data_IF_474463013786
#
_entry.id   IF_474463013786
#
_cell.length_a   1.000
_cell.length_b   1.000
_cell.length_c   1.000
_cell.angle_alpha   90.00
_cell.angle_beta   90.00
_cell.angle_gamma   90.00
#
_symmetry.space_group_name_H-M   'P 1'
#
loop_
_entity.id
_entity.type
_entity.pdbx_description
1 polymer ?
#
# COMPACT_ATOMS: atom_id res chain seq x y z
N UNK A 1 17.71 -10.28 3.05
CA UNK A 1 16.20 -9.64 4.09
C UNK A 1 17.41 -10.67 5.14
N UNK A 2 16.83 -10.14 6.32
CA UNK A 2 16.97 -10.84 7.60
C UNK A 2 15.77 -10.58 8.41
N UNK A 3 15.55 -11.73 9.21
CA UNK A 3 14.04 -12.70 10.07
C UNK A 3 13.35 -11.55 10.23
N UNK A 4 13.98 -10.17 10.45
CA UNK A 4 12.73 -9.58 10.91
C UNK A 4 11.59 -9.59 12.16
N UNK A 5 10.53 -9.07 12.37
CA UNK A 5 9.32 -9.73 13.16
C UNK A 5 7.84 -9.50 12.60
N UNK A 6 7.32 -10.26 12.96
CA UNK A 6 6.04 -10.23 12.29
C UNK A 6 4.77 -9.51 12.90
N UNK A 7 5.20 -8.21 13.53
CA UNK A 7 4.38 -7.36 13.96
C UNK A 7 5.32 -5.88 14.74
N UNK A 8 4.92 -4.66 14.60
CA UNK A 8 3.52 -4.42 13.35
C UNK A 8 3.14 -5.22 12.08
N UNK A 9 1.96 -4.89 11.75
CA UNK A 9 1.79 -5.56 10.46
C UNK A 9 2.33 -3.96 9.57
N UNK A 10 2.43 -4.72 8.33
CA UNK A 10 3.04 -3.81 7.26
C UNK A 10 4.37 -3.25 7.03
N UNK A 11 4.80 -2.44 6.25
CA UNK A 11 6.24 -1.45 6.04
C UNK A 11 6.16 -0.52 7.87
N UNK A 12 7.33 -0.96 8.53
CA UNK A 12 8.38 -0.20 9.56
C UNK A 12 9.37 0.00 9.35
N UNK A 13 10.01 1.37 8.83
CA UNK A 13 11.28 2.03 9.32
C UNK A 13 11.42 1.86 10.77
N UNK A 14 12.85 1.67 11.28
CA UNK A 14 13.37 1.24 12.30
C UNK A 14 15.19 1.18 12.48
N UNK A 15 15.71 1.01 13.10
CA UNK A 15 17.12 0.88 13.46
C UNK A 15 16.71 -0.60 13.72
N UNK A 16 17.79 -1.40 13.15
CA UNK A 16 17.86 -2.90 12.99
C UNK A 16 18.62 -3.53 14.35
N UNK A 17 18.93 -4.35 14.63
CA UNK A 17 19.52 -4.99 15.76
C UNK A 17 21.09 -5.11 15.68
N UNK A 18 22.01 -4.54 14.71
CA UNK A 18 23.63 -4.07 14.30
C UNK A 18 23.65 -2.84 14.31
N UNK A 19 22.31 -2.00 14.59
CA UNK A 19 22.43 -0.56 14.46
C UNK A 19 22.36 0.25 12.89
N UNK A 20 21.90 -0.82 12.20
CA UNK A 20 21.22 -0.46 10.62
C UNK A 20 20.03 0.22 10.29
N UNK A 21 19.65 0.83 9.97
CA UNK A 21 18.63 1.69 9.78
C UNK A 21 18.09 1.01 8.36
N UNK A 22 17.04 0.38 8.56
CA UNK A 22 16.00 -0.51 7.26
C UNK A 22 14.34 -0.33 7.61
N UNK A 23 13.80 -0.66 6.64
CA UNK A 23 12.09 -1.30 7.28
C UNK A 23 12.02 -2.74 6.96
N UNK A 24 11.65 -3.13 8.48
CA UNK A 24 11.09 -4.49 8.87
C UNK A 24 9.36 -4.47 7.74
N UNK A 25 9.38 -5.57 7.20
CA UNK A 25 7.98 -6.14 6.28
C UNK A 25 7.59 -6.89 7.07
N UNK A 26 5.68 -7.00 7.54
CA UNK A 26 5.71 -7.34 7.57
C UNK A 26 3.87 -8.10 7.13
N UNK A 27 3.78 -8.99 6.10
CA UNK A 27 2.46 -9.27 5.62
C UNK A 27 1.93 -10.54 6.10
N UNK A 28 -0.08 -10.87 6.61
CA UNK A 28 -0.84 -11.27 6.51
C UNK A 28 -0.97 -12.32 5.20
N UNK A 29 -0.51 -13.22 5.24
CA UNK A 29 -1.23 -14.04 4.12
C UNK A 29 -1.32 -15.52 4.02
N UNK A 30 -2.15 -16.26 4.49
CA UNK A 30 -2.67 -17.57 4.86
C UNK A 30 -2.60 -17.80 3.62
N UNK A 31 -1.95 -19.31 3.83
CA UNK A 31 -2.32 -19.95 2.58
C UNK A 31 -1.76 -19.59 1.44
N UNK A 32 -0.24 -18.80 1.52
CA UNK A 32 0.27 -18.56 0.64
C UNK A 32 1.48 -19.83 0.44
N UNK A 33 1.92 -19.53 -1.05
CA UNK A 33 3.27 -20.80 -1.00
C UNK A 33 4.63 -20.20 -0.33
N UNK A 34 4.99 -18.50 -1.20
CA UNK A 34 5.58 -17.82 -1.11
C UNK A 34 5.02 -16.43 -1.40
N UNK A 35 5.94 -15.13 -0.70
CA UNK A 35 5.82 -14.04 -0.47
C UNK A 35 7.30 -13.01 -1.31
N UNK A 36 6.70 -12.50 -2.14
CA UNK A 36 8.20 -11.81 -2.84
C UNK A 36 7.62 -10.09 -2.44
N UNK A 37 8.73 -9.76 -1.67
CA UNK A 37 8.71 -8.21 -1.24
C UNK A 37 8.79 -7.78 -2.90
N UNK A 38 8.31 -6.37 -3.20
CA UNK A 38 8.92 -6.10 -4.60
C UNK A 38 9.45 -4.72 -3.90
N UNK A 39 10.45 -4.19 -4.74
CA UNK A 39 11.29 -2.52 -3.95
C UNK A 39 11.29 -1.83 -5.56
N UNK A 40 11.26 -0.77 -5.75
CA UNK A 40 11.12 0.15 -7.31
C UNK A 40 12.01 1.11 -7.09
N UNK A 41 12.93 1.43 -7.75
CA UNK A 41 13.77 2.39 -7.70
C UNK A 41 13.68 3.51 -8.05
N UNK A 42 12.34 3.84 -8.26
CA UNK A 42 11.44 5.03 -8.59
C UNK A 42 10.01 5.31 -8.76
N UNK A 43 9.56 6.32 -8.80
CA UNK A 43 8.25 6.73 -9.31
C UNK A 43 7.73 6.03 -10.64
N UNK A 44 6.63 5.87 -11.05
CA UNK A 44 5.81 5.89 -11.80
C UNK A 44 5.75 4.35 -12.73
N UNK A 45 5.33 4.11 -14.00
CA UNK A 45 5.49 2.66 -14.37
C UNK A 45 7.01 2.88 -15.17
N UNK A 46 7.84 3.04 -15.05
CA UNK A 46 9.47 2.40 -15.93
C UNK A 46 10.05 2.34 -14.58
N UNK A 47 9.81 2.51 -13.48
CA UNK A 47 10.59 2.16 -12.33
C UNK A 47 10.83 0.69 -12.29
N UNK A 48 12.50 0.52 -11.98
CA UNK A 48 12.77 -0.98 -11.69
C UNK A 48 12.43 -1.64 -10.42
N UNK A 49 11.73 -2.58 -10.78
CA UNK A 49 11.83 -3.77 -9.74
C UNK A 49 12.53 -4.71 -9.46
N UNK A 50 12.62 -4.60 -7.97
CA UNK A 50 13.75 -5.68 -7.38
C UNK A 50 12.94 -5.99 -6.43
N UNK A 51 13.31 -7.86 -6.62
CA UNK A 51 12.77 -8.87 -5.89
C UNK A 51 13.28 -9.60 -4.50
N UNK A 52 12.49 -9.50 -3.27
CA UNK A 52 13.48 -9.61 -2.28
C UNK A 52 12.55 -11.05 -1.71
N UNK A 53 12.49 -12.10 -1.41
CA UNK A 53 11.75 -13.04 -0.87
C UNK A 53 11.27 -13.07 0.60
N UNK A 54 10.43 -12.99 1.10
CA UNK A 54 10.35 -13.46 2.57
C UNK A 54 10.14 -14.49 2.97
N UNK A 55 11.14 -14.87 3.95
CA UNK A 55 11.75 -16.38 3.68
C UNK A 55 11.02 -16.70 5.56
N UNK A 56 11.01 -16.06 6.15
CA UNK A 56 10.00 -16.33 8.04
C UNK A 56 8.53 -16.00 7.60
N UNK A 57 8.31 -17.26 8.54
CA UNK A 57 6.30 -17.46 8.88
C UNK A 57 6.23 -17.88 10.32
N UNK A 58 5.62 -16.53 10.96
CA UNK A 58 5.26 -16.87 11.95
C UNK A 58 3.71 -16.21 12.21
N UNK A 59 2.84 -17.34 12.57
CA UNK A 59 1.10 -17.62 12.79
C UNK A 59 0.83 -16.85 11.43
N UNK A 60 1.46 -17.40 10.20
CA UNK A 60 0.60 -16.77 8.65
C UNK A 60 0.89 -15.57 8.74
N UNK A 61 1.99 -14.54 9.06
CA UNK A 61 2.57 -13.73 8.52
C UNK A 61 3.99 -13.96 7.96
N UNK A 62 4.10 -13.52 7.05
CA UNK A 62 5.82 -13.66 6.04
C UNK A 62 5.63 -12.27 6.45
N UNK A 63 7.15 -12.36 7.26
CA UNK A 63 7.71 -10.86 7.58
C UNK A 63 9.70 -11.52 7.28
N UNK A 64 10.03 -10.15 7.08
CA UNK A 64 11.79 -9.74 6.73
C UNK A 64 12.32 -8.95 7.40
N UNK A 65 13.38 -8.31 7.47
CA UNK A 65 13.70 -7.12 7.58
C UNK A 65 14.89 -6.72 6.12
N UNK A 66 14.52 -5.87 5.70
CA UNK A 66 15.82 -5.00 4.90
C UNK A 66 16.39 -3.85 5.06
N UNK A 67 17.59 -4.10 5.37
CA UNK A 67 18.99 -3.17 5.94
C UNK A 67 18.91 -2.29 4.25
N UNK A 68 18.90 -0.85 4.86
CA UNK A 68 19.03 0.10 3.82
C UNK A 68 17.68 0.70 3.25
N UNK A 69 16.82 0.03 3.21
CA UNK A 69 15.57 0.81 2.90
C UNK A 69 15.02 1.54 3.91
N UNK A 70 14.53 3.04 3.36
CA UNK A 70 14.37 4.36 3.81
C UNK A 70 12.93 4.55 3.67
N UNK A 71 12.71 5.74 4.55
CA UNK A 71 11.14 6.56 4.36
C UNK A 71 11.50 7.18 2.75
N UNK A 72 10.39 6.79 1.84
CA UNK A 72 10.05 7.04 0.28
C UNK A 72 10.54 5.77 -0.54
N UNK A 73 10.84 4.64 0.20
CA UNK A 73 11.24 3.85 -0.70
C UNK A 73 9.15 3.19 -1.03
N UNK A 74 9.29 2.79 -2.55
CA UNK A 74 8.02 2.37 -3.16
C UNK A 74 8.09 0.82 -3.30
N UNK A 75 7.00 0.64 -2.74
CA UNK A 75 7.10 -0.93 -2.85
C UNK A 75 5.61 -1.92 -2.86
N UNK A 76 5.65 -3.01 -3.15
CA UNK A 76 4.13 -3.74 -3.31
C UNK A 76 5.06 -4.87 -2.94
N UNK A 77 3.81 -6.53 -3.61
CA UNK A 77 4.17 -8.09 -2.97
C UNK A 77 3.56 -8.57 -4.22
N UNK A 78 4.48 -9.98 -4.16
CA UNK A 78 3.94 -10.62 -5.68
C UNK A 78 3.60 -12.07 -4.50
N UNK A 79 2.47 -12.38 -4.44
CA UNK A 79 1.83 -13.64 -3.61
C UNK A 79 1.72 -14.96 -4.22
N UNK A 80 2.51 -15.87 -4.11
CA UNK A 80 2.10 -16.75 -4.70
C UNK A 80 1.28 -18.20 -4.58
N UNK A 81 1.05 -19.23 -4.99
CA UNK A 81 0.08 -19.79 -4.77
C UNK A 81 -0.76 -20.78 -5.67
N UNK A 82 -1.37 -21.77 -5.08
CA UNK A 82 -2.44 -22.57 -6.37
C UNK A 82 -3.57 -21.73 -7.01
N UNK A 83 -3.73 -21.48 -8.54
CA UNK A 83 -4.68 -20.89 -8.76
C UNK A 83 -5.92 -22.14 -9.21
N UNK A 84 -6.93 -22.27 -8.37
CA UNK A 84 -8.17 -23.00 -8.65
C UNK A 84 -9.39 -21.72 -8.22
N UNK A 85 -9.29 -21.35 -9.06
CA UNK A 85 -10.93 -20.37 -8.86
C UNK A 85 -12.29 -21.30 -8.51
N UNK A 86 -12.01 -22.50 -8.72
CA UNK A 86 -13.23 -23.37 -8.06
C UNK A 86 -13.61 -23.53 -6.69
N UNK A 87 -12.25 -23.73 -6.18
CA UNK A 87 -12.12 -23.56 -4.72
C UNK A 87 -12.27 -21.83 -4.37
N UNK A 88 -12.01 -20.97 -4.80
CA UNK A 88 -11.72 -19.97 -4.47
C UNK A 88 -10.51 -19.27 -4.28
N UNK A 89 -9.48 -20.19 -5.09
CA UNK A 89 -7.69 -20.09 -4.77
C UNK A 89 -7.39 -18.87 -5.89
N UNK A 90 -7.00 -17.95 -6.01
CA UNK A 90 -7.01 -17.07 -6.36
C UNK A 90 -5.37 -16.30 -6.85
N UNK A 91 -4.38 -17.27 -6.68
CA UNK A 91 -2.84 -16.84 -6.39
C UNK A 91 -2.55 -16.02 -7.37
N UNK A 92 -1.87 -15.19 -7.90
CA UNK A 92 -1.66 -14.80 -9.60
C UNK A 92 -0.02 -13.75 -8.85
N UNK A 93 1.14 -14.59 -9.13
CA UNK A 93 2.04 -13.35 -8.74
C UNK A 93 2.83 -12.46 -9.89
N UNK A 94 1.91 -12.41 -10.85
CA UNK A 94 2.57 -11.58 -12.36
C UNK A 94 1.55 -10.40 -11.81
N UNK A 95 0.33 -9.99 -10.73
CA UNK A 95 -0.22 -9.42 -10.36
C UNK A 95 0.47 -8.48 -9.07
N UNK A 96 1.32 -7.44 -9.18
CA UNK A 96 1.61 -6.52 -8.04
C UNK A 96 0.30 -6.91 -7.27
N UNK A 97 0.85 -6.66 -5.79
CA UNK A 97 -0.23 -6.50 -4.81
C UNK A 97 0.00 -4.91 -4.01
N UNK A 98 -0.67 -4.26 -3.64
CA UNK A 98 -0.21 -2.96 -3.19
C UNK A 98 -0.45 -3.94 -1.38
N UNK A 99 0.34 -3.41 -0.18
CA UNK A 99 0.06 -3.73 1.23
C UNK A 99 -1.05 -3.23 1.63
N UNK A 100 -1.97 -4.49 1.95
CA UNK A 100 -3.05 -4.00 2.69
C UNK A 100 -2.92 -3.22 3.90
N UNK A 101 -1.46 -2.93 4.66
CA UNK A 101 -1.52 -2.35 5.48
C UNK A 101 -0.27 -0.96 5.24
N UNK A 102 -0.45 -0.50 3.83
CA UNK A 102 0.56 1.05 3.26
C UNK A 102 -0.23 2.06 4.28
N UNK A 103 0.76 3.07 4.74
CA UNK A 103 0.27 3.97 5.19
C UNK A 103 0.66 5.04 4.36
N UNK A 104 1.09 5.09 3.34
CA UNK A 104 1.11 6.38 1.86
C UNK A 104 1.06 4.96 0.78
N UNK A 105 0.18 5.34 -0.50
CA UNK A 105 0.06 5.33 -1.29
C UNK A 105 0.34 5.65 -2.69
N UNK A 106 1.60 5.71 -3.07
CA UNK A 106 2.07 6.56 -4.82
C UNK A 106 1.72 6.02 -5.82
N UNK A 107 1.37 6.73 -7.25
CA UNK A 107 0.51 6.39 -8.43
C UNK A 107 -0.80 6.67 -8.53
N UNK A 108 -1.07 6.67 -9.59
CA UNK A 108 -2.74 5.98 -9.82
C UNK A 108 -3.07 5.11 -10.38
N UNK A 109 -4.24 4.97 -10.43
CA UNK A 109 -5.46 3.62 -10.44
C UNK A 109 -5.86 3.33 -11.70
N UNK A 110 -5.68 2.92 -12.51
CA UNK A 110 -6.49 2.28 -14.21
C UNK A 110 -6.83 0.98 -14.03
N UNK A 111 -7.75 0.71 -14.81
CA UNK A 111 -8.53 -0.60 -14.84
C UNK A 111 -7.72 -1.15 -16.61
N UNK A 112 -6.61 -1.17 -16.91
CA UNK A 112 -6.38 -1.98 -17.90
C UNK A 112 -6.87 -3.61 -17.57
N UNK A 113 -6.57 -4.46 -19.06
CA UNK A 113 -6.56 -5.93 -19.04
C UNK A 113 -5.59 -6.20 -18.05
N UNK A 114 -4.46 -5.84 -17.78
CA UNK A 114 -2.89 -6.53 -16.95
C UNK A 114 -3.72 -6.41 -15.60
N UNK A 115 -4.54 -5.38 -14.98
CA UNK A 115 -4.61 -5.65 -13.55
C UNK A 115 -5.41 -6.71 -13.26
N UNK A 116 -6.59 -7.32 -14.00
CA UNK A 116 -7.41 -8.45 -13.66
C UNK A 116 -6.74 -9.90 -13.30
N UNK A 117 -6.44 -10.53 -12.26
CA UNK A 117 -5.74 -12.09 -12.25
C UNK A 117 -6.78 -12.70 -13.55
N UNK A 118 -7.42 -12.72 -13.92
CA UNK A 118 -7.97 -13.58 -15.07
C UNK A 118 -8.33 -12.89 -16.54
N UNK A 119 -8.23 -13.29 -17.42
CA UNK A 119 -8.24 -12.81 -18.57
C UNK A 119 -9.75 -12.28 -19.18
N UNK A 120 -10.16 -10.86 -18.96
CA UNK A 120 -11.24 -10.28 -19.13
C UNK A 120 -11.53 -10.27 -20.35
N UNK A 121 -10.76 -10.36 -21.61
CA UNK A 121 -11.44 -10.39 -23.10
C UNK A 121 -11.24 -12.20 -23.35
N UNK A 122 -11.60 -13.19 -22.79
CA UNK A 122 -11.79 -14.18 -22.95
C UNK A 122 -12.86 -14.90 -23.93
N UNK A 123 -13.16 -16.00 -25.00
CA UNK A 123 -14.32 -15.69 -26.01
C UNK A 123 -15.12 -16.24 -25.17
N UNK A 124 -14.79 -17.28 -24.25
CA UNK A 124 -16.20 -18.08 -23.45
C UNK A 124 -16.12 -16.74 -22.28
N UNK A 125 -17.15 -16.18 -22.36
CA UNK A 125 -17.01 -15.16 -21.06
C UNK A 125 -17.60 -15.63 -19.63
N UNK A 126 -18.40 -17.08 -19.78
CA UNK A 126 -18.80 -17.74 -18.74
C UNK A 126 -17.55 -18.35 -17.81
N UNK A 127 -16.94 -18.47 -18.41
CA UNK A 127 -15.49 -19.18 -17.52
C UNK A 127 -14.32 -17.95 -17.43
N UNK A 128 -14.43 -16.50 -18.17
CA UNK A 128 -13.51 -16.17 -18.21
C UNK A 128 -12.53 -16.02 -16.88
N UNK A 129 -13.28 -15.82 -15.74
CA UNK A 129 -12.78 -15.08 -14.73
C UNK A 129 -11.97 -16.62 -13.63
N UNK A 130 -12.23 -17.99 -14.57
CA UNK A 130 -11.17 -19.37 -14.42
C UNK A 130 -9.95 -19.07 -15.17
N UNK A 131 -9.83 -18.28 -16.35
CA UNK A 131 -8.49 -18.73 -17.01
C UNK A 131 -7.79 -17.40 -16.38
N UNK A 132 -6.42 -17.71 -15.73
CA UNK A 132 -5.30 -16.98 -15.50
C UNK A 132 -4.61 -16.13 -16.16
N UNK A 133 -4.58 -14.83 -16.44
CA UNK A 133 -3.76 -13.88 -17.18
C UNK A 133 -2.33 -13.60 -16.14
N UNK A 134 -1.68 -13.93 -17.19
CA UNK A 134 0.16 -13.97 -16.58
C UNK A 134 0.48 -12.69 -16.76
N UNK A 135 -0.08 -11.50 -17.68
CA UNK A 135 0.70 -10.50 -17.84
C UNK A 135 0.84 -9.76 -16.60
N UNK A 136 1.96 -9.00 -16.33
CA UNK A 136 2.38 -7.74 -15.32
C UNK A 136 1.66 -6.87 -14.75
N UNK A 137 1.25 -6.57 -13.41
CA UNK A 137 0.18 -5.85 -13.40
C UNK A 137 0.99 -4.70 -13.11
N UNK A 138 2.73 -4.52 -12.40
CA UNK A 138 3.12 -3.20 -12.04
C UNK A 138 3.58 -1.94 -12.55
N UNK A 139 3.05 -1.78 -13.65
CA UNK A 139 3.31 -0.66 -14.70
C UNK A 139 2.01 -0.32 -13.88
N UNK A 140 1.24 -0.82 -13.70
CA UNK A 140 -0.74 -0.38 -13.95
C UNK A 140 -1.10 0.01 -12.57
N UNK A 141 -0.57 -0.13 -11.50
CA UNK A 141 -0.84 -0.23 -9.99
C UNK A 141 0.27 0.75 -9.06
N UNK A 142 -0.88 1.15 -8.28
CA UNK A 142 -0.39 2.50 -7.25
C UNK A 142 0.95 1.24 -6.29
N UNK A 143 1.68 2.13 -6.13
CA UNK A 143 2.29 1.30 -4.71
C UNK A 143 2.67 1.97 -3.85
N UNK A 144 2.49 0.65 -2.69
CA UNK A 144 2.88 0.97 -1.23
C UNK A 144 3.77 2.11 -0.86
N UNK A 145 4.49 3.30 -0.17
CA UNK A 145 5.52 3.82 0.18
C UNK A 145 5.60 3.89 1.73
N UNK A 146 6.87 3.42 1.97
CA UNK A 146 7.50 3.55 3.49
C UNK A 146 7.16 4.52 3.75
N UNK A 147 7.10 5.00 4.85
CA UNK A 147 6.73 6.14 5.97
C UNK A 147 7.53 6.15 7.06
N UNK A 148 7.77 7.33 7.37
CA UNK A 148 8.46 7.45 8.82
C UNK A 148 7.49 8.02 9.38
N UNK A 149 7.37 7.62 11.31
CA UNK A 149 6.37 8.31 12.52
C UNK A 149 6.89 9.15 13.12
N UNK A 150 7.28 10.25 12.76
CA UNK A 150 8.58 10.77 13.63
C UNK A 150 7.96 12.32 14.22
N UNK A 151 6.44 12.51 13.40
CA UNK A 151 5.77 13.54 14.28
C UNK A 151 5.68 14.12 15.72
N UNK A 152 5.99 15.07 16.02
CA UNK A 152 5.81 15.77 17.67
C UNK A 152 4.88 16.01 18.11
N UNK A 153 3.74 16.23 17.10
CA UNK A 153 2.35 16.58 17.31
C UNK A 153 2.42 17.71 18.36
N UNK A 154 3.11 18.49 18.51
CA UNK A 154 3.82 20.00 19.33
C UNK A 154 2.68 20.12 20.54
N UNK A 155 2.01 20.94 19.96
CA UNK A 155 1.06 20.84 21.36
C UNK A 155 -0.65 20.93 21.26
N UNK A 156 -0.94 19.85 20.34
CA UNK A 156 -2.02 19.23 20.22
C UNK A 156 -2.48 18.25 21.46
N UNK A 157 -4.10 18.68 21.48
CA UNK A 157 -4.58 17.97 22.40
C UNK A 157 -6.26 18.13 22.00
N UNK A 158 -6.72 16.83 21.96
CA UNK A 158 -8.32 16.88 22.02
C UNK A 158 -9.24 17.74 22.71
N UNK A 159 -9.89 18.10 22.34
CA UNK A 159 -10.42 19.42 22.64
C UNK A 159 -12.08 18.44 23.37
N UNK A 160 -11.96 17.09 23.22
CA UNK A 160 -13.05 16.39 24.48
C UNK A 160 -14.72 16.83 24.30
N UNK A 161 -14.93 17.73 23.28
CA UNK A 161 -16.67 18.43 23.57
C UNK A 161 -17.48 17.25 24.01
N UNK A 162 -18.14 17.81 24.96
CA UNK A 162 -19.40 16.93 25.43
C UNK A 162 -20.00 16.05 24.40
N UNK A 163 -21.09 14.82 24.36
CA UNK A 163 -21.95 14.80 22.88
C UNK A 163 -23.13 15.86 22.83
N UNK A 164 -23.78 15.93 24.10
CA UNK A 164 -24.62 17.16 24.29
C UNK A 164 -24.38 18.64 23.37
N UNK A 165 -23.10 18.97 23.90
CA UNK A 165 -22.84 20.38 23.78
C UNK A 165 -22.12 20.04 21.66
N UNK A 166 -21.92 19.13 21.29
CA UNK A 166 -21.63 18.84 19.90
C UNK A 166 -22.30 19.47 19.12
N UNK A 167 -22.05 19.73 17.88
CA UNK A 167 -22.65 20.47 16.44
C UNK A 167 -21.53 20.02 15.29
N UNK A 168 -22.13 18.62 15.03
CA UNK A 168 -21.60 17.80 13.45
C UNK A 168 -21.57 18.52 12.67
N UNK A 169 -20.41 18.82 11.82
CA UNK A 169 -20.37 19.74 10.78
C UNK A 169 -19.14 18.68 9.60
N UNK A 170 -20.64 18.18 8.42
CA UNK A 170 -20.02 17.39 7.68
C UNK A 170 -19.48 18.05 6.00
N UNK A 171 -18.55 17.66 5.76
CA UNK A 171 -17.53 18.29 4.62
C UNK A 171 -17.08 17.58 3.95
N UNK A 172 -16.90 17.85 2.41
CA UNK A 172 -15.63 17.24 1.64
C UNK A 172 -14.71 18.26 1.48
N UNK A 173 -13.99 17.18 1.71
CA UNK A 173 -12.64 18.12 2.27
C UNK A 173 -11.96 19.12 0.79
N UNK A 174 -12.13 18.42 -0.63
CA UNK A 174 -11.66 18.98 -1.60
C UNK A 174 -12.63 19.84 -1.93
N UNK A 175 -14.38 20.00 -1.97
CA UNK A 175 -15.63 20.32 -2.18
C UNK A 175 -15.00 21.82 -1.19
N UNK A 176 -14.82 21.73 -0.39
CA UNK A 176 -15.02 22.60 0.88
C UNK A 176 -14.30 23.78 0.58
N UNK A 177 -13.03 23.75 -0.20
CA UNK A 177 -12.33 24.94 -0.32
C UNK A 177 -12.13 24.95 -1.73
N UNK A 178 -12.36 24.17 -2.48
CA UNK A 178 -11.87 24.43 -3.82
C UNK A 178 -12.42 25.75 -4.84
N UNK A 179 -13.18 26.33 -4.56
CA UNK A 179 -13.70 27.46 -4.71
C UNK A 179 -13.10 28.77 -4.14
N UNK A 180 -12.58 28.85 -2.67
CA UNK A 180 -12.58 29.93 -1.94
C UNK A 180 -11.29 30.76 -2.31
N UNK A 181 -11.74 31.86 -2.60
CA UNK A 181 -10.91 32.65 -3.35
C UNK A 181 -9.65 33.67 -2.38
N UNK A 182 -9.76 33.59 -1.30
CA UNK A 182 -9.09 33.84 0.00
C UNK A 182 -7.79 32.69 0.25
N UNK A 183 -8.12 31.18 0.28
CA UNK A 183 -7.28 30.50 0.15
C UNK A 183 -5.93 30.39 -1.13
N UNK A 184 -4.85 30.17 -0.89
CA UNK A 184 -3.94 29.75 -2.11
C UNK A 184 -4.36 29.07 -3.19
N UNK A 185 -4.29 28.92 -4.15
CA UNK A 185 -4.78 28.46 -5.48
C UNK A 185 -4.44 26.73 -5.25
N UNK A 186 -3.18 26.90 -4.60
CA UNK A 186 -2.54 25.52 -4.87
C UNK A 186 -2.68 24.79 -3.26
N UNK A 187 -3.06 24.84 -2.39
CA UNK A 187 -4.08 24.73 -0.93
C UNK A 187 -5.19 24.23 -1.74
N UNK A 188 -6.06 24.95 -2.44
CA UNK A 188 -7.53 24.76 -2.52
C UNK A 188 -8.12 23.47 -2.86
N UNK A 189 -8.85 22.77 -2.50
CA UNK A 189 -9.29 21.13 -2.06
C UNK A 189 -8.53 20.20 -1.27
N UNK A 190 -7.73 20.60 -0.37
CA UNK A 190 -6.42 20.19 0.42
C UNK A 190 -6.68 19.85 1.46
N UNK A 191 -5.80 19.26 2.31
CA UNK A 191 -5.86 18.96 3.37
C UNK A 191 -5.21 20.57 4.44
N UNK A 192 -4.21 20.96 3.89
CA UNK A 192 -3.77 22.00 4.13
C UNK A 192 -4.64 23.29 4.30
N UNK A 193 -5.32 23.13 2.95
CA UNK A 193 -6.47 23.91 2.91
C UNK A 193 -7.53 24.35 3.50
N UNK A 194 -8.06 23.13 3.81
CA UNK A 194 -9.17 22.68 5.35
C UNK A 194 -8.14 23.49 6.59
N UNK A 195 -7.36 23.62 6.98
CA UNK A 195 -7.02 24.38 7.71
C UNK A 195 -6.00 25.70 7.34
N UNK A 196 -6.15 26.06 6.75
CA UNK A 196 -5.72 27.34 6.63
C UNK A 196 -6.79 28.54 6.95
N UNK A 197 -6.34 29.72 7.86
CA UNK A 197 -7.32 30.78 8.36
C UNK A 197 -8.14 31.36 7.70
N UNK A 198 -8.70 31.20 6.59
CA UNK A 198 -9.37 32.17 5.25
C UNK A 198 -10.65 31.65 5.36
#
# INVERSE_FOLDING_TARGET
ARPGTPVPLGARFRTGPDQVAGTNFALWAGGAEAVELCLFDGPGPGARESRVRLTELTHEIWHGFVPGVRPGQRYGYRVHGRWDPWTGARWNPAKLLLDPYARAVDGDFGLPPEVYGHVRDWPEQRVADTVRDDRDSAPHVPKGVVVHDDDDWSDDRRPKTPWADSVIYELHVRGFTKLHPEIPPELRGTYAGLAHPA
#
